data_IF_804980768416
#
_entry.id   IF_804980768416
#
_cell.length_a   1.000
_cell.length_b   1.000
_cell.length_c   1.000
_cell.angle_alpha   90.00
_cell.angle_beta   90.00
_cell.angle_gamma   90.00
#
_symmetry.space_group_name_H-M   'P 1'
#
loop_
_entity.id
_entity.type
_entity.pdbx_description
1 polymer ?
#
# COMPACT_ATOMS: atom_id res chain seq x y z
N UNK A 1 -3.80 19.49 8.56
CA UNK A 1 -4.02 18.02 8.29
C UNK A 1 -4.54 16.69 8.46
N UNK A 2 -5.24 16.41 7.68
CA UNK A 2 -5.68 15.21 8.17
C UNK A 2 -5.49 14.04 7.58
N UNK A 3 -5.10 12.96 8.61
CA UNK A 3 -3.99 11.88 8.62
C UNK A 3 -5.09 10.58 8.27
N UNK A 4 -4.21 9.78 7.75
CA UNK A 4 -4.91 7.98 7.98
C UNK A 4 -3.67 7.68 8.61
N UNK A 5 -4.31 6.30 9.27
CA UNK A 5 -3.14 5.58 9.80
C UNK A 5 -3.24 3.64 9.63
N UNK A 6 -2.69 3.12 9.11
CA UNK A 6 -2.57 1.78 9.42
C UNK A 6 -1.42 1.13 10.20
N UNK A 7 -2.07 0.22 10.92
CA UNK A 7 -0.80 -0.75 11.51
C UNK A 7 -1.05 -2.17 10.67
N UNK A 8 0.13 -2.80 10.29
CA UNK A 8 -0.23 -4.05 10.11
C UNK A 8 1.73 -5.27 10.66
N UNK A 9 1.16 -6.16 10.40
CA UNK A 9 2.49 -7.31 10.94
C UNK A 9 3.40 -7.81 9.32
N UNK A 10 4.04 -8.58 9.99
CA UNK A 10 4.92 -8.93 8.98
C UNK A 10 4.65 -10.19 7.48
N UNK A 11 3.28 -10.47 8.48
CA UNK A 11 2.12 -11.46 7.23
C UNK A 11 0.98 -10.62 6.65
N UNK A 12 0.80 -9.20 6.59
CA UNK A 12 -0.46 -8.64 6.03
C UNK A 12 -1.18 -8.25 6.92
N UNK A 13 -1.38 -8.67 8.22
CA UNK A 13 -2.81 -8.60 8.93
C UNK A 13 -2.52 -7.40 9.71
N UNK A 14 -3.74 -6.73 9.43
CA UNK A 14 -3.83 -5.17 9.75
C UNK A 14 -4.58 -4.92 11.00
N UNK A 15 -4.00 -4.94 11.94
CA UNK A 15 -4.42 -4.31 13.35
C UNK A 15 -5.25 -2.89 13.82
N UNK A 16 -4.73 -1.87 12.95
CA UNK A 16 -5.27 -1.13 13.40
C UNK A 16 -5.93 0.06 12.14
N UNK A 17 -6.72 0.19 12.13
CA UNK A 17 -6.74 1.97 10.70
C UNK A 17 -8.27 2.65 11.47
N UNK A 18 -7.38 3.83 11.03
CA UNK A 18 -7.68 5.01 11.40
C UNK A 18 -7.72 6.33 9.76
N UNK A 19 -8.70 7.02 10.10
CA UNK A 19 -8.85 7.93 8.88
C UNK A 19 -9.30 9.03 9.32
N UNK A 20 -8.75 10.02 9.48
CA UNK A 20 -9.48 11.26 9.10
C UNK A 20 -9.70 12.02 8.03
N UNK A 21 -9.07 11.41 6.77
CA UNK A 21 -9.41 11.63 5.70
C UNK A 21 -10.16 10.57 4.81
N UNK A 22 -10.61 10.90 3.89
CA UNK A 22 -10.60 10.00 2.49
C UNK A 22 -9.76 8.94 2.10
N UNK A 23 -9.23 7.70 2.50
CA UNK A 23 -8.30 6.58 1.98
C UNK A 23 -8.87 5.45 2.26
N UNK A 24 -8.91 4.86 1.15
CA UNK A 24 -9.59 3.54 0.82
C UNK A 24 -8.74 2.23 1.20
N UNK A 25 -8.93 1.82 2.75
CA UNK A 25 -8.86 0.75 3.60
C UNK A 25 -8.96 -0.09 2.56
N UNK A 26 -8.54 -1.28 2.82
CA UNK A 26 -9.32 -2.34 2.65
C UNK A 26 -10.07 -2.78 4.04
N UNK A 27 -11.19 -3.01 4.11
CA UNK A 27 -11.99 -3.50 4.71
C UNK A 27 -11.64 -5.21 5.71
N UNK A 28 -11.45 -5.84 4.54
CA UNK A 28 -11.10 -7.08 4.67
C UNK A 28 -9.91 -7.84 4.12
N UNK A 29 -9.16 -8.65 4.32
CA UNK A 29 -7.97 -8.74 3.83
C UNK A 29 -6.66 -7.90 4.13
N UNK A 30 -5.95 -8.40 3.37
CA UNK A 30 -4.24 -7.74 2.81
C UNK A 30 -4.51 -6.50 2.45
N UNK A 31 -3.23 -5.63 2.72
CA UNK A 31 -3.35 -4.63 1.99
C UNK A 31 -2.84 -4.83 0.35
N UNK A 32 -2.65 -3.68 -0.50
CA UNK A 32 -1.46 -4.01 -1.82
C UNK A 32 -0.37 -4.02 -1.01
N UNK A 33 0.22 -5.17 -1.56
CA UNK A 33 1.81 -5.56 -0.92
C UNK A 33 2.68 -4.43 -1.53
N UNK A 34 2.85 -3.44 -2.74
CA UNK A 34 3.02 -2.23 -3.24
C UNK A 34 3.22 -0.86 -2.31
N UNK A 35 2.13 -1.20 -1.50
CA UNK A 35 2.19 0.03 -0.42
C UNK A 35 3.38 0.16 0.75
N UNK A 36 4.13 0.96 0.86
CA UNK A 36 5.05 1.15 1.86
C UNK A 36 5.33 0.79 3.02
N UNK A 37 4.08 1.00 3.81
CA UNK A 37 3.88 -0.03 4.87
C UNK A 37 5.11 -1.61 5.01
N UNK A 38 4.59 -2.07 3.80
CA UNK A 38 5.45 -3.78 4.03
C UNK A 38 6.97 -3.46 3.47
N UNK A 39 7.32 -2.59 2.79
CA UNK A 39 8.66 -2.08 2.80
C UNK A 39 9.20 -1.98 4.00
N UNK A 40 8.56 -1.22 4.53
CA UNK A 40 9.69 -1.41 6.02
C UNK A 40 9.91 -2.11 7.20
N UNK A 41 9.70 -3.60 7.01
CA UNK A 41 9.87 -5.03 7.49
C UNK A 41 11.50 -5.17 6.84
N UNK A 42 11.44 -4.58 5.52
CA UNK A 42 13.03 -5.05 4.89
C UNK A 42 13.99 -4.13 5.47
N UNK A 43 13.90 -2.80 6.43
CA UNK A 43 14.78 -2.42 7.05
C UNK A 43 14.20 -2.04 8.51
N UNK A 44 13.79 -2.89 9.35
CA UNK A 44 13.48 -2.13 10.58
C UNK A 44 14.13 -0.83 11.54
N UNK A 45 12.87 -0.35 11.74
CA UNK A 45 13.55 0.90 12.24
C UNK A 45 13.93 2.38 11.11
N UNK A 46 14.03 1.58 10.19
CA UNK A 46 14.00 2.94 9.15
C UNK A 46 13.62 3.60 8.63
N UNK A 47 13.03 5.08 8.71
CA UNK A 47 11.39 5.31 8.51
C UNK A 47 11.88 5.93 6.40
N UNK A 48 10.73 5.40 5.91
CA UNK A 48 10.26 4.93 4.55
C UNK A 48 9.69 5.76 4.13
N UNK A 49 9.26 6.82 2.64
CA UNK A 49 8.36 7.24 2.48
C UNK A 49 7.97 6.76 1.17
N UNK A 50 6.90 7.58 0.49
CA UNK A 50 6.13 6.73 -0.79
C UNK A 50 5.23 7.76 -1.20
N UNK A 51 5.22 8.49 -2.24
CA UNK A 51 3.91 8.86 -3.41
C UNK A 51 3.34 7.57 -3.90
N UNK A 52 2.06 7.30 -3.36
CA UNK A 52 1.49 6.41 -3.73
C UNK A 52 0.11 7.12 -4.67
N UNK A 53 -0.40 6.20 -5.68
CA UNK A 53 -1.84 6.98 -6.70
C UNK A 53 -2.55 5.05 -6.39
N UNK A 54 -4.23 6.00 -6.11
CA UNK A 54 -5.04 5.08 -6.27
C UNK A 54 -5.68 4.48 -7.94
N UNK A 55 -6.35 3.81 -8.20
CA UNK A 55 -6.65 3.19 -9.22
C UNK A 55 -7.85 4.75 -9.46
N UNK A 56 -8.37 5.48 -9.20
CA UNK A 56 -9.27 6.25 -9.02
C UNK A 56 -8.75 7.75 -9.01
N UNK A 57 -7.09 7.61 -9.52
CA UNK A 57 -6.28 8.90 -9.39
C UNK A 57 -6.09 9.35 -8.19
N UNK A 58 -6.58 8.74 -7.06
CA UNK A 58 -6.67 9.94 -5.58
C UNK A 58 -4.86 9.54 -5.17
N UNK A 59 -4.01 10.46 -5.18
CA UNK A 59 -2.42 10.53 -4.63
C UNK A 59 -2.38 11.06 -3.19
N UNK A 60 -1.97 10.42 -2.82
CA UNK A 60 -1.50 10.18 -1.18
C UNK A 60 0.02 10.18 -0.93
N UNK A 61 0.56 10.74 0.42
CA UNK A 61 2.33 10.93 0.74
C UNK A 61 1.92 9.77 1.95
N UNK A 62 2.57 9.13 1.87
CA UNK A 62 3.06 8.00 3.46
C UNK A 62 4.09 7.89 3.67
N UNK A 63 4.07 8.17 5.35
CA UNK A 63 5.35 7.61 5.82
C UNK A 63 5.22 6.00 6.40
N UNK A 64 6.15 5.24 6.52
CA UNK A 64 6.17 4.21 7.10
C UNK A 64 7.41 4.03 7.79
N UNK A 65 7.47 3.02 9.27
CA UNK A 65 8.25 2.31 9.89
C UNK A 65 8.08 0.94 10.87
N UNK A 66 9.06 0.55 11.30
CA UNK A 66 8.50 -0.60 12.07
C UNK A 66 8.82 -0.24 13.37
N UNK A 67 7.62 -0.66 14.39
CA UNK A 67 7.68 -0.51 15.67
C UNK A 67 7.87 -1.81 16.82
N UNK A 68 8.31 -1.83 17.60
CA UNK A 68 8.19 -2.78 18.24
C UNK A 68 7.47 -2.73 19.43
N UNK A 69 6.76 -3.66 19.93
CA UNK A 69 5.78 -3.85 21.12
C UNK A 69 6.92 -3.89 22.60
N UNK A 70 7.07 -3.30 23.06
CA UNK A 70 7.68 -3.42 24.40
C UNK A 70 7.75 -5.08 24.85
N UNK A 71 8.33 -5.66 25.01
CA UNK A 71 8.52 -7.15 26.00
C UNK A 71 9.64 -7.22 27.07
N UNK A 72 9.47 -8.15 27.59
CA UNK A 72 10.72 -7.64 28.82
C UNK A 72 11.23 -8.94 28.83
N UNK A 73 12.14 -8.81 29.36
CA UNK A 73 13.22 -9.91 29.14
C UNK A 73 13.76 -10.19 27.56
N UNK A 74 15.12 -10.87 27.80
CA UNK A 74 16.13 -11.29 26.67
C UNK A 74 15.12 -12.85 25.81
N UNK A 75 14.12 -13.34 26.48
CA UNK A 75 13.26 -14.43 25.57
C UNK A 75 12.43 -14.30 25.40
N UNK A 76 11.92 -13.26 25.60
CA UNK A 76 10.03 -12.64 25.65
C UNK A 76 10.07 -12.70 23.70
N UNK A 77 8.95 -12.88 23.12
CA UNK A 77 9.29 -12.81 21.56
C UNK A 77 8.29 -11.49 21.59
N UNK A 78 9.67 -10.95 20.84
CA UNK A 78 8.94 -9.06 20.51
C UNK A 78 8.14 -8.98 19.65
N UNK A 79 7.09 -8.84 19.58
CA UNK A 79 5.70 -8.11 18.03
C UNK A 79 6.62 -7.13 17.58
N UNK A 80 6.30 -7.42 16.35
CA UNK A 80 7.39 -5.88 15.45
C UNK A 80 5.85 -5.73 14.00
N UNK A 81 5.82 -4.47 14.35
CA UNK A 81 4.29 -3.69 13.66
C UNK A 81 5.61 -2.93 12.57
N UNK A 82 4.66 -3.15 11.28
CA UNK A 82 5.03 -2.15 10.57
C UNK A 82 3.82 -0.56 10.95
N UNK A 83 4.15 0.29 10.67
CA UNK A 83 2.98 1.77 11.24
C UNK A 83 3.21 2.38 9.52
N UNK A 84 2.23 3.14 8.87
CA UNK A 84 2.21 3.91 8.11
C UNK A 84 1.48 4.78 8.59
N UNK A 85 1.91 6.15 8.21
CA UNK A 85 0.52 7.52 8.32
C UNK A 85 0.69 8.42 6.93
N UNK A 86 -0.60 8.78 6.61
CA UNK A 86 -0.53 9.50 5.54
C UNK A 86 -1.41 10.52 5.09
N UNK A 87 -1.15 11.28 4.44
CA UNK A 87 -2.15 12.04 4.04
C UNK A 87 -2.32 12.33 2.79
N UNK A 88 -3.58 12.97 1.23
CA UNK A 88 -3.20 13.30 0.81
C UNK A 88 -2.02 14.18 0.05
N UNK A 89 -2.04 14.05 -1.12
CA UNK A 89 -1.05 15.01 -1.38
C UNK A 89 -0.47 16.01 -1.71
N UNK A 90 -1.43 16.16 -1.36
CA UNK A 90 -1.55 18.28 -1.56
C UNK A 90 -0.69 18.87 0.33
N UNK A 91 -1.60 18.06 1.14
CA UNK A 91 -1.11 18.34 2.50
C UNK A 91 0.76 17.89 2.52
N UNK A 92 1.50 16.86 2.01
CA UNK A 92 2.52 16.35 1.95
C UNK A 92 3.55 17.57 2.19
N UNK A 93 3.90 18.76 1.68
CA UNK A 93 4.65 19.70 1.85
C UNK A 93 4.72 20.52 3.13
N UNK A 94 3.58 19.98 3.93
CA UNK A 94 3.52 20.11 5.19
C UNK A 94 4.50 19.13 6.61
N UNK A 95 5.25 18.38 5.23
CA UNK A 95 5.53 17.47 6.72
C UNK A 95 7.10 17.33 6.12
N UNK A 96 7.94 17.60 7.15
CA UNK A 96 9.39 17.20 6.80
C UNK A 96 10.21 15.83 6.19
N UNK A 97 8.68 14.64 6.43
CA UNK A 97 9.49 13.56 5.46
C UNK A 97 9.25 13.81 4.48
N UNK A 98 8.46 14.77 3.42
CA UNK A 98 8.76 15.15 2.27
C UNK A 98 9.58 16.11 1.39
N UNK A 99 10.15 16.33 2.76
CA UNK A 99 11.65 17.12 2.01
C UNK A 99 12.49 16.53 1.09
N UNK A 100 12.65 17.33 -0.56
CA UNK A 100 13.72 16.98 -1.67
C UNK A 100 12.49 16.14 -2.17
N UNK A 101 11.41 15.47 -2.52
CA UNK A 101 10.68 14.82 -2.88
C UNK A 101 9.78 15.46 -3.91
N UNK A 102 9.93 15.24 -5.45
CA UNK A 102 8.76 15.78 -6.04
C UNK A 102 8.00 15.49 -5.72
N UNK A 103 6.78 16.52 -5.85
CA UNK A 103 5.44 16.33 -5.58
C UNK A 103 4.43 16.77 -6.39
N UNK A 104 5.36 17.64 -7.65
CA UNK A 104 4.59 18.64 -8.24
C UNK A 104 3.50 17.71 -9.47
N UNK A 105 3.96 17.97 -10.82
CA UNK A 105 2.96 17.32 -11.98
C UNK A 105 3.45 16.59 -12.75
N UNK A 106 4.75 16.52 -12.19
CA UNK A 106 6.33 15.54 -12.89
C UNK A 106 6.58 14.25 -11.71
N UNK A 107 5.83 14.21 -10.37
CA UNK A 107 6.41 13.31 -9.84
C UNK A 107 4.99 11.85 -10.46
N UNK A 108 6.08 10.97 -10.61
CA UNK A 108 5.85 9.61 -11.12
C UNK A 108 5.38 8.72 -9.71
N UNK A 109 4.19 8.95 -9.07
CA UNK A 109 3.48 7.77 -8.11
C UNK A 109 3.44 6.45 -7.96
N UNK A 110 3.98 6.25 -7.21
CA UNK A 110 4.04 4.80 -7.40
C UNK A 110 2.00 4.24 -7.30
N UNK A 111 2.23 3.46 -8.30
CA UNK A 111 0.27 2.83 -8.51
C UNK A 111 0.17 1.86 -7.74
N UNK A 112 -0.57 1.55 -6.37
CA UNK A 112 -1.40 0.58 -5.77
C UNK A 112 -2.76 0.54 -6.14
N UNK A 113 -3.74 -0.36 -4.67
CA UNK A 113 -4.56 -0.24 -5.27
C UNK A 113 -4.64 -0.57 -3.52
N UNK A 114 -6.35 -1.20 -3.27
CA UNK A 114 -6.89 -1.21 -2.44
C UNK A 114 -6.26 -3.18 -1.73
N UNK A 115 -6.64 -3.69 -2.64
CA UNK A 115 -6.45 -4.94 -2.67
C UNK A 115 -6.58 -5.75 -3.77
N UNK A 116 -5.49 -6.92 -4.01
CA UNK A 116 -5.99 -7.65 -4.87
C UNK A 116 -7.00 -7.99 -5.72
N UNK A 117 -8.27 -8.30 -4.95
CA UNK A 117 -9.14 -8.80 -5.29
C UNK A 117 -9.35 -7.64 -5.86
N UNK A 118 -10.03 -6.35 -5.02
CA UNK A 118 -10.58 -5.31 -5.43
C UNK A 118 -10.06 -4.30 -6.05
N UNK A 119 -8.55 -4.57 -6.72
CA UNK A 119 -8.00 -3.70 -7.52
C UNK A 119 -8.11 -3.68 -9.29
N UNK A 120 -8.61 -2.70 -9.70
CA UNK A 120 -8.80 -2.39 -11.23
C UNK A 120 -7.54 -3.16 -11.87
N UNK A 121 -6.48 -2.68 -11.73
CA UNK A 121 -5.19 -2.18 -12.42
C UNK A 121 -4.61 -3.56 -12.97
N UNK A 122 -4.60 -3.81 -14.74
CA UNK A 122 -4.67 -5.03 -15.28
C UNK A 122 -3.13 -5.50 -15.18
N UNK A 123 -2.52 -4.28 -15.33
CA UNK A 123 -1.10 -4.59 -15.37
C UNK A 123 0.11 -4.68 -14.17
N UNK A 124 -0.40 -5.26 -13.26
CA UNK A 124 0.30 -5.43 -11.76
C UNK A 124 1.11 -6.68 -11.89
N UNK A 125 2.48 -6.57 -12.06
CA UNK A 125 3.32 -7.87 -11.60
C UNK A 125 3.16 -8.60 -10.36
N UNK A 126 2.63 -7.42 -9.42
CA UNK A 126 2.73 -8.13 -8.27
C UNK A 126 1.29 -8.65 -7.60
N UNK A 127 0.93 -8.48 -8.37
CA UNK A 127 -0.65 -9.00 -8.17
C UNK A 127 -1.24 -10.51 -7.75
N UNK A 128 -0.87 -10.77 -6.49
CA UNK A 128 -1.24 -11.80 -5.96
C UNK A 128 -2.88 -12.97 -5.92
N UNK A 129 -3.77 -12.28 -6.21
CA UNK A 129 -5.01 -12.25 -6.45
C UNK A 129 -5.82 -12.05 -8.06
N UNK A 130 -7.03 -12.68 -8.51
CA UNK A 130 -7.82 -12.18 -9.71
C UNK A 130 -8.46 -11.24 -9.32
N UNK A 131 -8.76 -10.00 -9.77
CA UNK A 131 -9.57 -8.79 -9.46
C UNK A 131 -11.27 -9.17 -9.38
N UNK A 132 -11.98 -8.76 -8.50
CA UNK A 132 -13.71 -9.24 -8.88
C UNK A 132 -14.24 -8.05 -10.12
N UNK A 133 -13.68 -7.29 -10.02
CA UNK A 133 -14.26 -5.86 -11.39
C UNK A 133 -13.70 -6.67 -12.68
N UNK A 134 -13.02 -7.81 -12.56
CA UNK A 134 -12.52 -7.87 -13.98
C UNK A 134 -13.06 -9.81 -14.33
N UNK A 135 -13.07 -9.87 -15.93
CA UNK A 135 -13.45 -11.31 -16.05
C UNK A 135 -12.43 -11.80 -16.94
N UNK A 136 -11.76 -13.38 -16.13
CA UNK A 136 -10.57 -13.85 -15.64
C UNK A 136 -10.51 -14.58 -17.43
N UNK A 137 -9.31 -14.35 -17.87
CA UNK A 137 -9.28 -14.42 -19.11
C UNK A 137 -8.41 -15.88 -18.74
N UNK A 138 -8.17 -16.97 -19.05
CA UNK A 138 -6.92 -17.92 -19.04
C UNK A 138 -6.92 -18.42 -20.66
N UNK A 139 -5.65 -18.37 -20.79
CA UNK A 139 -4.96 -18.48 -21.92
C UNK A 139 -3.84 -19.58 -22.01
N UNK A 140 -3.78 -20.73 -22.22
CA UNK A 140 -2.23 -21.57 -21.87
C UNK A 140 -1.52 -21.16 -22.88
N UNK A 141 -1.61 -20.70 -23.55
CA UNK A 141 -0.48 -19.95 -25.14
C UNK A 141 0.14 -18.90 -24.59
N UNK A 142 -0.41 -17.81 -23.72
CA UNK A 142 0.14 -16.71 -23.27
C UNK A 142 0.20 -16.58 -21.79
N UNK A 143 1.66 -16.04 -21.80
CA UNK A 143 2.27 -15.20 -20.30
C UNK A 143 2.65 -14.07 -20.21
N UNK A 144 1.49 -13.17 -19.68
CA UNK A 144 1.31 -11.96 -19.06
C UNK A 144 2.50 -11.53 -17.57
N UNK A 145 2.76 -10.25 -17.71
CA UNK A 145 3.26 -9.70 -16.67
C UNK A 145 3.03 -10.36 -15.00
N UNK A 146 1.18 -10.54 -15.22
CA UNK A 146 0.68 -10.90 -13.80
C UNK A 146 0.07 -12.31 -14.60
N UNK A 147 0.31 -12.72 -13.15
CA UNK A 147 -0.48 -14.75 -13.71
C UNK A 147 -1.72 -14.45 -13.86
N UNK A 148 -2.39 -13.46 -13.63
CA UNK A 148 -3.60 -13.36 -14.22
C UNK A 148 -3.88 -12.25 -15.34
N UNK A 149 -4.70 -12.56 -16.27
CA UNK A 149 -4.97 -11.42 -17.57
C UNK A 149 -6.33 -11.76 -17.74
N UNK A 150 -6.93 -10.33 -18.01
CA UNK A 150 -8.67 -9.95 -17.88
C UNK A 150 -8.50 -9.82 -19.12
N UNK A 151 -9.96 -10.05 -19.93
CA UNK A 151 -10.91 -9.47 -21.17
C UNK A 151 -10.89 -8.24 -21.32
N UNK A 152 -10.53 -7.57 -22.00
CA UNK A 152 -11.19 -6.31 -22.11
C UNK A 152 -12.58 -5.85 -21.83
N UNK A 153 -13.06 -5.18 -21.25
CA UNK A 153 -14.18 -4.52 -20.77
C UNK A 153 -15.02 -4.24 -21.97
N UNK A 154 -16.14 -5.33 -21.71
CA UNK A 154 -17.29 -4.89 -23.24
C UNK A 154 -17.90 -3.21 -22.54
N UNK A 155 -17.64 -2.61 -23.59
CA UNK A 155 -17.96 -0.66 -23.39
C UNK A 155 -19.38 -1.38 -23.24
#
# INVERSE_FOLDING_TARGET
>A
MPFFLIRVDKAGNVSKRFAATAFPFARYGGACPRYIVYDAFRVPGVIKTQVSEMPDGGRFFSVARTVHQTAGGFHAARQQFGVALGCALEHARELVYADGLDLGPGAVPMPIGVTCRLCERADCAQRAHPSLHHRLRLDDSERGFSPFSFAARDG
#
